data_IF_080305031329
#
_entry.id   IF_080305031329
#
_cell.length_a   1.000
_cell.length_b   1.000
_cell.length_c   1.000
_cell.angle_alpha   90.00
_cell.angle_beta   90.00
_cell.angle_gamma   90.00
#
_symmetry.space_group_name_H-M   'P 1'
#
loop_
_entity.id
_entity.type
_entity.pdbx_description
1 polymer ?
#
# COMPACT_ATOMS: atom_id res chain seq x y z
N UNK A 1 -18.04 -8.71 -22.55
CA UNK A 1 -17.95 -8.49 -20.76
C UNK A 1 -16.24 -8.46 -21.05
N UNK A 2 -15.75 -6.74 -21.05
CA UNK A 2 -14.43 -6.61 -20.72
C UNK A 2 -13.38 -7.05 -19.62
N UNK A 3 -12.38 -7.55 -19.99
CA UNK A 3 -11.15 -8.10 -18.48
C UNK A 3 -11.91 -7.32 -17.30
N UNK A 4 -11.90 -5.59 -17.55
CA UNK A 4 -12.34 -4.90 -16.54
C UNK A 4 -13.29 -4.96 -15.88
N UNK A 5 -14.46 -6.40 -16.07
CA UNK A 5 -15.86 -6.52 -15.55
C UNK A 5 -15.78 -7.32 -14.23
N UNK A 6 -14.51 -7.62 -13.78
CA UNK A 6 -14.17 -8.98 -12.58
C UNK A 6 -13.13 -8.23 -12.03
N UNK A 7 -13.27 -7.00 -10.47
CA UNK A 7 -12.10 -7.13 -10.12
C UNK A 7 -10.95 -8.02 -9.87
N UNK A 8 -9.74 -8.01 -9.84
CA UNK A 8 -9.58 -8.89 -9.02
C UNK A 8 -9.75 -9.50 -7.27
N UNK A 9 -9.37 -10.51 -6.92
CA UNK A 9 -10.07 -11.00 -5.51
C UNK A 9 -9.26 -10.74 -4.60
N UNK A 10 -8.18 -9.91 -4.72
CA UNK A 10 -6.97 -9.04 -3.56
C UNK A 10 -6.64 -7.87 -4.41
N UNK A 11 -6.58 -7.01 -3.88
CA UNK A 11 -6.05 -5.97 -4.02
C UNK A 11 -4.78 -5.43 -3.04
N UNK A 12 -3.84 -5.17 -3.32
CA UNK A 12 -2.85 -4.87 -2.62
C UNK A 12 -2.64 -3.16 -2.80
N UNK A 13 -2.61 -2.47 -1.65
CA UNK A 13 -2.14 -1.30 -1.86
C UNK A 13 -0.58 -1.35 -0.94
N UNK A 14 0.25 -0.67 -1.80
CA UNK A 14 1.40 -0.96 -1.14
C UNK A 14 2.11 0.65 -0.50
N UNK A 15 2.75 0.71 0.38
CA UNK A 15 3.10 2.38 0.83
C UNK A 15 4.72 2.19 0.38
N UNK A 16 6.04 3.56 0.56
CA UNK A 16 7.47 3.34 0.03
C UNK A 16 8.14 2.67 1.76
N UNK A 17 7.59 2.44 2.38
CA UNK A 17 8.93 1.18 3.49
C UNK A 17 8.52 0.26 2.97
N UNK A 18 7.78 -0.65 2.11
CA UNK A 18 7.82 -1.92 1.77
C UNK A 18 8.83 -2.22 0.86
N UNK A 19 8.72 -1.09 -0.10
CA UNK A 19 9.84 -0.92 -1.24
C UNK A 19 11.47 -0.81 -0.87
N UNK A 20 11.61 0.07 0.55
CA UNK A 20 12.58 -0.23 1.26
C UNK A 20 12.94 -1.54 1.61
N UNK A 21 12.18 -2.10 2.57
CA UNK A 21 12.43 -3.24 3.27
C UNK A 21 12.79 -4.25 2.37
N UNK A 22 12.13 -4.51 1.06
CA UNK A 22 12.64 -5.41 0.44
C UNK A 22 13.62 -5.49 -0.21
N UNK A 23 14.59 -4.21 0.12
CA UNK A 23 15.86 -4.12 -0.78
C UNK A 23 17.12 -4.67 0.28
N UNK A 24 16.45 -4.40 1.68
CA UNK A 24 17.11 -5.39 3.05
C UNK A 24 17.05 -6.96 3.01
N UNK A 25 15.76 -7.72 2.82
CA UNK A 25 14.91 -8.99 3.25
C UNK A 25 15.16 -9.54 1.95
N UNK A 26 15.04 -9.21 0.30
CA UNK A 26 15.18 -9.95 -0.67
C UNK A 26 16.69 -9.91 -1.44
N UNK A 27 17.63 -10.88 -1.27
CA UNK A 27 18.41 -11.26 -1.56
C UNK A 27 18.76 -10.41 -3.57
N UNK A 28 19.64 -9.49 -3.64
CA UNK A 28 19.77 -8.88 -5.03
C UNK A 28 19.54 -9.69 -6.23
N UNK A 29 19.57 -11.22 -6.51
CA UNK A 29 19.26 -12.00 -7.68
C UNK A 29 17.78 -12.12 -7.66
N UNK A 30 17.18 -12.38 -6.44
CA UNK A 30 15.73 -12.49 -6.27
C UNK A 30 14.87 -11.34 -6.89
N UNK A 31 15.38 -10.11 -6.07
CA UNK A 31 14.96 -9.07 -6.26
C UNK A 31 14.20 -8.32 -7.65
N UNK A 32 15.28 -8.90 -8.98
CA UNK A 32 14.70 -8.47 -9.96
C UNK A 32 13.53 -9.31 -10.61
N UNK A 33 13.20 -10.88 -9.64
CA UNK A 33 12.28 -11.39 -10.49
C UNK A 33 11.04 -11.46 -9.83
N UNK A 34 10.93 -10.45 -8.17
CA UNK A 34 10.09 -9.87 -7.26
C UNK A 34 9.56 -8.58 -8.00
N UNK A 35 10.31 -7.61 -8.50
CA UNK A 35 9.53 -6.73 -9.00
C UNK A 35 9.06 -7.09 -10.43
N UNK A 36 9.10 -7.80 -11.29
CA UNK A 36 8.88 -8.22 -12.15
C UNK A 36 7.47 -8.97 -12.74
N UNK A 37 7.69 -9.76 -11.04
CA UNK A 37 5.76 -10.19 -10.67
C UNK A 37 4.89 -9.34 -9.74
N UNK A 38 5.71 -8.34 -9.21
CA UNK A 38 5.03 -7.01 -8.87
C UNK A 38 4.45 -6.24 -10.03
N UNK A 39 5.48 -6.03 -11.03
CA UNK A 39 4.96 -5.18 -12.13
C UNK A 39 3.62 -6.13 -13.23
N UNK A 40 3.42 -7.64 -13.25
CA UNK A 40 2.63 -8.09 -14.22
C UNK A 40 1.15 -7.56 -12.93
N UNK A 41 1.01 -7.92 -11.51
CA UNK A 41 0.09 -7.41 -10.32
C UNK A 41 -0.45 -6.55 -10.53
N UNK A 42 0.59 -5.35 -11.16
CA UNK A 42 -0.04 -3.88 -11.27
C UNK A 42 -0.71 -3.86 -12.69
N UNK A 43 -0.53 -4.14 -13.31
CA UNK A 43 -1.06 -4.46 -15.14
C UNK A 43 -2.66 -4.99 -14.62
N UNK A 44 -2.80 -6.54 -13.88
CA UNK A 44 -3.74 -7.09 -13.55
C UNK A 44 -4.57 -5.79 -12.78
N UNK A 45 -4.12 -5.31 -12.24
CA UNK A 45 -5.07 -4.29 -10.79
C UNK A 45 -5.28 -5.22 -9.67
N UNK A 46 -3.97 -5.83 -9.37
CA UNK A 46 -4.21 -6.84 -8.40
C UNK A 46 -3.25 -6.07 -7.11
N UNK A 47 -2.48 -5.25 -7.49
CA UNK A 47 -1.25 -3.98 -6.93
C UNK A 47 -1.47 -3.09 -7.38
N UNK A 48 -1.64 -1.63 -6.44
CA UNK A 48 -1.51 -0.16 -6.82
C UNK A 48 -1.09 0.48 -5.79
N UNK A 49 -0.85 1.70 -6.31
CA UNK A 49 0.11 2.72 -4.83
C UNK A 49 -0.60 4.02 -5.31
N UNK A 50 -0.84 4.95 -4.74
CA UNK A 50 -0.50 6.34 -5.45
C UNK A 50 0.39 6.68 -5.00
N UNK A 51 0.54 8.36 -6.46
CA UNK A 51 1.77 8.83 -6.92
C UNK A 51 2.83 9.42 -5.89
N UNK A 52 2.17 9.70 -4.47
CA UNK A 52 2.97 10.14 -3.52
C UNK A 52 4.08 9.02 -3.32
N UNK A 53 3.60 7.59 -3.52
CA UNK A 53 4.23 6.78 -3.13
C UNK A 53 6.03 6.44 -4.36
N UNK A 54 5.36 7.21 -5.50
CA UNK A 54 5.88 6.83 -6.28
C UNK A 54 6.90 8.00 -6.25
N UNK A 55 6.28 9.15 -5.59
CA UNK A 55 7.34 10.26 -5.56
C UNK A 55 8.52 10.17 -4.55
N UNK A 56 8.04 9.93 -2.96
CA UNK A 56 9.02 9.51 -2.59
C UNK A 56 10.67 8.23 -3.05
N UNK A 57 9.82 7.67 -3.24
CA UNK A 57 10.86 6.65 -3.96
C UNK A 57 11.44 7.00 -5.29
N UNK A 58 11.07 7.76 -6.20
CA UNK A 58 11.92 8.74 -7.19
C UNK A 58 12.45 9.58 -7.43
N UNK A 59 12.71 10.11 -5.97
CA UNK A 59 13.22 11.56 -5.72
C UNK A 59 14.84 11.64 -5.11
N UNK A 60 15.29 10.45 -5.29
CA UNK A 60 16.73 9.82 -5.42
C UNK A 60 17.75 9.96 -6.55
N UNK A 61 18.37 11.05 -6.56
CA UNK A 61 19.06 11.45 -7.55
C UNK A 61 19.57 9.86 -8.46
N UNK A 62 19.76 9.03 -7.70
CA UNK A 62 20.14 7.41 -8.80
C UNK A 62 19.10 6.48 -8.37
N UNK A 63 17.58 6.63 -9.10
CA UNK A 63 16.73 5.54 -8.50
C UNK A 63 17.47 4.03 -8.48
N UNK A 64 17.58 3.24 -7.31
CA UNK A 64 17.62 1.81 -7.52
C UNK A 64 16.91 0.90 -8.21
N UNK A 65 16.62 -0.22 -8.64
CA UNK A 65 15.77 -1.23 -8.86
C UNK A 65 14.29 -0.73 -8.69
N UNK A 66 13.91 -0.93 -6.98
CA UNK A 66 12.75 -0.61 -6.95
C UNK A 66 12.14 0.46 -7.01
N UNK A 67 12.91 1.89 -7.31
CA UNK A 67 12.98 3.01 -7.39
C UNK A 67 12.36 3.51 -8.71
N UNK A 68 13.85 2.31 -9.54
CA UNK A 68 13.19 2.90 -11.40
C UNK A 68 12.03 1.88 -11.49
N UNK A 69 11.22 0.48 -11.05
CA UNK A 69 10.92 0.17 -11.63
C UNK A 69 9.07 1.21 -11.03
N UNK A 70 8.80 1.72 -9.82
CA UNK A 70 7.92 2.08 -9.17
C UNK A 70 7.37 3.14 -10.02
N UNK A 71 8.77 3.78 -10.74
CA UNK A 71 8.54 5.10 -11.75
C UNK A 71 7.88 4.55 -12.95
N UNK A 72 8.20 3.81 -13.26
CA UNK A 72 7.50 3.17 -14.33
C UNK A 72 6.18 2.56 -14.38
N UNK A 73 6.17 1.53 -13.46
CA UNK A 73 4.64 0.90 -13.13
C UNK A 73 3.78 1.71 -12.58
N UNK A 74 4.04 3.16 -12.40
CA UNK A 74 2.74 4.09 -12.03
C UNK A 74 2.47 4.52 -13.12
N UNK A 75 2.98 4.25 -14.67
CA UNK A 75 1.78 4.36 -15.63
C UNK A 75 0.89 3.20 -16.05
N UNK A 76 1.55 2.53 -15.52
CA UNK A 76 0.43 0.97 -15.56
C UNK A 76 -0.64 0.88 -14.59
N UNK A 77 -0.53 1.57 -13.68
CA UNK A 77 -2.21 1.53 -12.61
C UNK A 77 -3.30 1.51 -13.26
N UNK A 78 -4.11 0.57 -13.01
CA UNK A 78 -5.39 0.22 -13.16
C UNK A 78 -6.24 1.52 -12.15
N UNK A 79 -6.09 1.90 -11.09
CA UNK A 79 -6.96 2.51 -10.07
C UNK A 79 -6.83 4.21 -10.13
N UNK A 80 -7.71 4.87 -10.02
CA UNK A 80 -7.37 5.97 -9.87
C UNK A 80 -7.25 6.26 -8.71
N UNK A 81 -6.09 7.44 -8.61
CA UNK A 81 -5.64 8.34 -6.90
C UNK A 81 -7.20 8.40 -6.34
N UNK A 82 -6.93 8.34 -5.16
CA UNK A 82 -7.85 8.44 -4.49
C UNK A 82 -8.34 9.63 -3.96
N UNK A 83 -9.64 10.38 -4.31
CA UNK A 83 -10.26 11.67 -3.92
C UNK A 83 -9.90 11.99 -2.83
N UNK A 84 -10.23 13.67 -3.07
CA UNK A 84 -9.89 14.83 -2.24
C UNK A 84 -11.38 14.32 -0.77
N UNK A 85 -12.47 13.84 -0.64
CA UNK A 85 -13.13 13.33 -0.02
C UNK A 85 -12.90 12.11 1.12
N UNK A 86 -12.12 10.99 0.40
CA UNK A 86 -11.33 10.35 0.89
C UNK A 86 -10.46 10.35 1.64
N UNK A 87 -10.19 11.62 1.21
CA UNK A 87 -8.44 12.22 2.37
C UNK A 87 -9.00 13.14 3.78
N UNK A 88 -9.93 13.71 3.62
CA UNK A 88 -10.29 14.32 4.27
C UNK A 88 -11.25 13.09 5.47
N UNK A 89 -11.69 12.33 5.20
CA UNK A 89 -12.36 11.16 5.90
C UNK A 89 -11.06 10.22 6.84
N UNK A 90 -10.16 10.12 6.35
CA UNK A 90 -8.72 9.96 6.58
C UNK A 90 -8.17 10.89 7.57
N UNK A 91 -8.04 11.92 7.17
CA UNK A 91 -7.83 13.37 7.98
C UNK A 91 -8.20 13.04 9.36
N UNK A 92 -10.03 13.12 9.39
CA UNK A 92 -10.69 13.06 10.25
C UNK A 92 -10.83 12.45 11.16
N UNK A 93 -10.15 11.37 10.95
CA UNK A 93 -9.71 9.60 11.55
C UNK A 93 -8.65 9.29 12.38
N UNK A 94 -7.38 9.18 11.48
CA UNK A 94 -6.45 9.37 11.61
C UNK A 94 -5.07 10.51 11.10
N UNK A 95 -5.68 12.19 12.01
CA UNK A 95 -4.57 13.03 11.24
C UNK A 95 -3.34 12.94 11.80
N UNK A 96 -3.18 12.16 12.98
CA UNK A 96 -1.86 12.00 13.28
C UNK A 96 -0.89 11.23 12.57
N UNK A 97 -0.71 10.71 11.64
CA UNK A 97 0.03 9.70 10.83
C UNK A 97 0.75 10.97 9.55
N UNK A 98 0.09 12.08 10.10
CA UNK A 98 0.89 12.70 9.59
C UNK A 98 2.09 13.41 10.41
N UNK A 99 3.21 14.01 10.59
CA UNK A 99 3.53 14.28 11.36
C UNK A 99 3.67 16.14 10.84
N UNK A 100 4.19 16.96 12.13
CA UNK A 100 3.66 18.36 12.46
C UNK A 100 4.73 18.97 11.34
N UNK A 101 5.97 18.59 11.21
CA UNK A 101 6.84 19.12 10.74
C UNK A 101 7.49 18.33 9.73
N UNK A 102 6.77 17.70 8.75
CA UNK A 102 7.05 17.24 7.40
C UNK A 102 6.77 17.97 6.34
N UNK A 103 7.41 18.62 6.00
CA UNK A 103 7.73 19.64 4.75
C UNK A 103 7.22 19.11 3.32
N UNK A 104 7.39 18.07 3.22
CA UNK A 104 6.98 17.43 2.11
C UNK A 104 5.35 16.66 2.54
N UNK A 105 4.63 16.30 0.96
CA UNK A 105 3.46 15.84 0.70
C UNK A 105 3.43 14.12 1.58
N UNK A 106 3.02 14.10 2.56
CA UNK A 106 3.74 12.48 2.96
C UNK A 106 2.86 11.44 2.09
N UNK A 107 3.08 10.14 1.70
CA UNK A 107 2.78 9.12 1.12
C UNK A 107 1.70 8.30 2.17
N UNK A 108 2.08 8.09 3.04
CA UNK A 108 1.31 7.44 4.15
C UNK A 108 -0.63 7.88 4.02
N UNK A 109 -1.00 9.13 4.31
CA UNK A 109 -2.57 9.26 4.19
C UNK A 109 -3.45 8.75 3.07
N UNK A 110 -2.36 9.48 1.94
CA UNK A 110 -2.64 8.89 0.43
C UNK A 110 -3.23 7.43 0.11
N UNK A 111 -1.85 6.21 0.97
CA UNK A 111 -2.06 4.77 0.89
C UNK A 111 -3.03 4.32 1.80
N UNK A 112 -3.64 4.94 2.65
CA UNK A 112 -4.75 5.16 3.63
C UNK A 112 -6.04 5.28 2.91
N UNK A 113 -6.23 6.33 1.93
CA UNK A 113 -7.37 6.53 1.67
C UNK A 113 -7.07 5.73 0.14
N UNK A 114 -6.31 5.68 -0.80
CA UNK A 114 -6.72 4.65 -1.31
C UNK A 114 -6.89 3.15 -1.03
N UNK A 115 -6.55 2.70 0.06
CA UNK A 115 -7.19 1.54 0.55
C UNK A 115 -8.96 1.63 0.98
N UNK A 116 -9.38 2.73 1.57
CA UNK A 116 -10.34 3.28 2.01
C UNK A 116 -11.00 3.19 0.73
N UNK A 117 -10.93 3.77 -0.05
CA UNK A 117 -11.79 4.13 -1.28
C UNK A 117 -11.61 2.82 -2.46
N UNK A 118 -10.94 1.91 -2.57
CA UNK A 118 -10.62 0.75 -3.33
C UNK A 118 -11.53 -0.22 -2.27
N UNK A 119 -12.27 -0.60 -1.39
CA UNK A 119 -12.79 -1.11 -0.15
C UNK A 119 -13.58 -0.81 -0.50
N UNK A 120 -14.54 0.08 -0.55
CA UNK A 120 -15.53 0.54 -0.82
C UNK A 120 -15.99 0.43 -2.00
N UNK A 121 -15.33 0.70 -3.22
CA UNK A 121 -15.33 0.21 -4.71
C UNK A 121 -15.63 -0.87 -5.49
N UNK A 122 -14.74 -1.65 -4.71
CA UNK A 122 -14.37 -3.29 -4.94
C UNK A 122 -14.88 -4.50 -3.79
N UNK A 123 -16.35 -4.11 -2.97
CA UNK A 123 -16.75 -4.94 -2.03
C UNK A 123 -16.87 -6.67 -1.95
N UNK A 124 -16.60 -6.69 -3.33
CA UNK A 124 -16.19 -8.23 -3.33
C UNK A 124 -14.66 -8.91 -3.45
N UNK A 125 -13.97 -7.87 -3.52
CA UNK A 125 -12.51 -7.71 -3.19
C UNK A 125 -11.80 -8.06 -2.04
N UNK A 126 -10.96 -8.32 -1.48
CA UNK A 126 -10.08 -8.09 -0.33
C UNK A 126 -9.09 -7.16 -1.04
N UNK A 127 -9.23 -5.79 -0.02
CA UNK A 127 -8.27 -4.76 -0.16
C UNK A 127 -7.46 -4.84 0.93
N UNK A 128 -5.94 -5.24 1.02
CA UNK A 128 -4.99 -4.99 1.85
C UNK A 128 -4.26 -3.84 1.60
N UNK A 129 -3.90 -3.47 2.66
CA UNK A 129 -2.29 -2.42 2.81
C UNK A 129 -1.19 -3.03 3.42
N UNK A 130 -0.25 -3.10 2.27
CA UNK A 130 1.22 -3.95 2.66
C UNK A 130 1.87 -2.82 3.34
N UNK A 131 1.82 -2.81 4.60
CA UNK A 131 3.03 -2.31 5.17
C UNK A 131 4.06 -2.69 6.49
N UNK A 132 4.89 -2.67 6.43
CA UNK A 132 5.37 -2.58 7.96
C UNK A 132 5.96 -1.55 8.82
N UNK A 133 5.05 -0.59 8.99
CA UNK A 133 5.25 0.53 9.85
C UNK A 133 4.08 0.52 10.78
N UNK A 134 4.72 -0.58 11.83
CA UNK A 134 4.16 -1.00 13.20
C UNK A 134 4.52 0.14 14.94
N UNK A 135 5.56 0.59 14.40
CA UNK A 135 6.08 1.71 15.87
C UNK A 135 5.47 2.81 15.48
N UNK A 136 4.76 3.42 16.55
CA UNK A 136 4.16 4.77 16.88
C UNK A 136 5.37 5.57 17.30
N UNK A 137 5.05 6.36 16.71
CA UNK A 137 6.84 7.34 17.16
C UNK A 137 5.91 8.52 17.79
N UNK A 138 4.95 8.80 19.07
CA UNK A 138 4.50 9.32 19.54
C UNK A 138 5.59 10.06 20.98
N UNK A 139 5.02 11.49 20.40
CA UNK A 139 3.71 12.40 20.30
C UNK A 139 3.44 13.05 19.16
N UNK A 140 4.81 12.76 18.04
CA UNK A 140 5.12 13.35 16.82
C UNK A 140 4.35 12.39 15.56
N UNK A 141 3.78 10.90 15.63
CA UNK A 141 3.33 10.26 15.10
C UNK A 141 3.01 9.11 15.07
N UNK A 142 1.86 8.93 14.78
CA UNK A 142 1.21 7.47 14.91
C UNK A 142 1.58 6.41 13.59
N UNK A 143 1.92 5.10 13.31
CA UNK A 143 1.78 4.28 12.49
C UNK A 143 1.22 4.33 11.70
N UNK A 144 1.44 3.66 10.47
CA UNK A 144 0.40 3.29 9.42
C UNK A 144 -0.63 2.12 10.11
N UNK A 145 0.01 1.50 10.63
CA UNK A 145 -0.85 0.08 11.23
C UNK A 145 -1.74 0.27 12.33
N UNK A 146 -1.51 1.72 13.12
CA UNK A 146 -2.29 2.25 14.38
C UNK A 146 -3.96 2.81 13.20
N UNK A 147 -3.05 3.34 12.36
CA UNK A 147 -4.30 4.43 11.66
C UNK A 147 -5.19 3.32 10.96
N UNK A 148 -4.71 2.55 10.27
CA UNK A 148 -5.23 1.24 9.68
C UNK A 148 -6.94 0.62 10.61
N UNK A 149 -6.22 0.39 12.11
CA UNK A 149 -6.73 0.24 13.15
C UNK A 149 -8.46 1.02 13.42
N UNK A 150 -7.46 2.20 13.43
CA UNK A 150 -8.62 3.32 13.71
C UNK A 150 -9.87 3.09 12.14
N UNK A 151 -9.17 3.33 11.24
CA UNK A 151 -9.91 3.25 9.64
C UNK A 151 -10.92 2.27 9.67
N UNK A 152 -10.78 0.76 10.43
CA UNK A 152 -10.93 -0.47 9.97
C UNK A 152 -10.47 -1.27 8.83
N UNK A 153 -9.38 -0.66 8.15
CA UNK A 153 -8.57 -1.37 7.38
C UNK A 153 -7.93 -2.68 7.39
N UNK A 154 -7.91 -3.32 6.40
CA UNK A 154 -7.08 -4.36 6.44
C UNK A 154 -6.12 -3.97 6.15
N UNK A 155 -4.35 -4.71 6.28
CA UNK A 155 -3.21 -4.20 6.45
C UNK A 155 -2.35 -5.81 6.77
N UNK A 156 -1.03 -5.77 5.96
CA UNK A 156 -0.08 -7.19 5.66
C UNK A 156 0.96 -6.87 5.98
N UNK A 157 1.84 -7.26 6.71
CA UNK A 157 3.18 -7.64 6.45
C UNK A 157 4.28 -7.95 5.33
N UNK A 158 5.48 -7.59 5.49
CA UNK A 158 5.88 -7.60 4.15
C UNK A 158 6.08 -9.42 3.52
N UNK A 159 6.35 -10.22 4.74
CA UNK A 159 6.12 -11.82 4.60
C UNK A 159 5.22 -12.34 4.01
N UNK A 160 3.81 -11.99 4.42
CA UNK A 160 2.86 -12.74 3.80
C UNK A 160 2.21 -12.18 2.58
N UNK A 161 2.99 -10.89 1.88
CA UNK A 161 2.77 -10.85 0.62
C UNK A 161 4.28 -10.67 -0.17
N UNK A 162 5.16 -11.45 0.26
CA UNK A 162 5.93 -11.32 -0.28
C UNK A 162 5.70 -13.29 -1.12
N UNK A 163 4.99 -14.30 -0.01
CA UNK A 163 4.84 -15.42 -0.27
C UNK A 163 3.42 -15.32 -0.95
N UNK A 164 2.51 -14.10 -0.98
CA UNK A 164 1.66 -14.27 -1.60
C UNK A 164 1.77 -14.05 -3.60
N UNK A 165 2.95 -12.81 -3.93
CA UNK A 165 3.55 -12.74 -4.72
C UNK A 165 4.30 -14.19 -5.43
N UNK A 166 4.67 -14.73 -4.58
CA UNK A 166 5.32 -16.01 -4.99
C UNK A 166 4.32 -17.20 -5.71
N UNK A 167 3.07 -16.87 -5.22
CA UNK A 167 1.61 -17.45 -5.87
C UNK A 167 1.60 -18.97 -4.40
N UNK A 168 2.56 -18.85 -3.41
CA UNK A 168 2.18 -19.88 -2.26
C UNK A 168 1.12 -19.74 -1.67
N UNK A 169 0.48 -18.43 -1.24
CA UNK A 169 -0.35 -17.97 -0.82
C UNK A 169 -2.07 -17.73 -1.65
N UNK A 170 -2.95 -18.50 -1.70
CA UNK A 170 -4.49 -18.02 -2.10
C UNK A 170 -5.18 -16.71 -1.87
N UNK A 171 -4.64 -16.61 -0.42
CA UNK A 171 -5.10 -15.18 0.27
C UNK A 171 -4.02 -14.66 0.89
N UNK A 172 -4.35 -13.79 1.37
CA UNK A 172 -3.43 -12.82 2.17
C UNK A 172 -4.11 -13.06 3.53
N UNK A 173 -3.26 -13.56 3.95
CA UNK A 173 -2.84 -13.90 5.86
C UNK A 173 -2.85 -12.45 6.71
N UNK A 174 -3.79 -12.16 7.21
CA UNK A 174 -3.78 -11.17 8.30
C UNK A 174 -3.76 -11.39 9.44
N UNK A 175 -3.09 -10.83 10.54
CA UNK A 175 -2.47 -11.14 11.11
C UNK A 175 -4.03 -10.42 12.03
N UNK A 176 -4.84 -11.86 12.40
CA UNK A 176 -6.32 -11.34 13.59
C UNK A 176 -6.28 -10.59 14.33
N UNK A 177 -6.51 -9.32 14.25
CA UNK A 177 -7.06 -8.72 15.58
C UNK A 177 -7.47 -7.27 15.23
N UNK A 178 -8.72 -7.38 14.05
CA UNK A 178 -9.41 -5.87 14.31
C UNK A 178 -10.93 -6.53 14.82
N UNK A 179 -11.21 -6.17 16.61
CA UNK A 179 -12.55 -5.89 17.09
C UNK A 179 -13.02 -4.49 16.83
N UNK A 180 -13.87 -4.31 16.13
CA UNK A 180 -14.17 -3.21 15.84
C UNK A 180 -14.59 -2.72 17.16
N UNK A 181 -14.94 -1.91 17.76
CA UNK A 181 -15.84 -1.06 18.52
C UNK A 181 -17.03 -0.63 18.05
N UNK A 182 -17.94 -1.17 18.19
CA UNK A 182 -19.33 -0.78 18.04
C UNK A 182 -19.26 0.97 18.30
N UNK A 183 -19.91 1.56 17.63
CA UNK A 183 -20.14 3.08 17.68
C UNK A 183 -21.72 3.18 17.90
#
# INVERSE_FOLDING_TARGET
>A
MSPDDFPPPVICVIDANIMIDMKSTVGVDKLWALLLEMGQRVELGALTFPRQVATELSGVKHPDAPGAWIAHAKNSLRHPQPTEQTMVRVMGVASDVVAADETRDPADPYVLAMTLELMERHPASQVVLVTNDVIDRQPLKISVRTACGRLGLVHCPPKPFMDWLEGEAKELLTDETVVVPEL
#
